data_IF_599360970258
#
_entry.id   IF_599360970258
#
_cell.length_a   1.000
_cell.length_b   1.000
_cell.length_c   1.000
_cell.angle_alpha   90.00
_cell.angle_beta   90.00
_cell.angle_gamma   90.00
#
_symmetry.space_group_name_H-M   'P 1'
#
loop_
_entity.id
_entity.type
_entity.pdbx_description
1 polymer ?
#
# COMPACT_ATOMS: atom_id res chain seq x y z
N UNK A 1 -17.80 3.59 -5.82
CA UNK A 1 -18.82 2.84 -7.09
C UNK A 1 -17.89 1.46 -7.77
N UNK A 2 -18.75 0.73 -8.05
CA UNK A 2 -18.20 -0.38 -9.01
C UNK A 2 -17.57 0.05 -9.92
N UNK A 3 -17.78 1.01 -11.08
CA UNK A 3 -17.73 1.14 -11.87
C UNK A 3 -16.45 2.15 -12.52
N UNK A 4 -16.07 2.83 -11.17
CA UNK A 4 -14.84 3.72 -11.48
C UNK A 4 -13.54 2.73 -10.76
N UNK A 5 -14.14 1.43 -10.06
CA UNK A 5 -12.52 0.76 -9.72
C UNK A 5 -12.40 -0.13 -11.00
N UNK A 6 -13.65 -0.81 -11.85
CA UNK A 6 -13.30 -1.39 -13.42
C UNK A 6 -12.68 -0.69 -14.01
N UNK A 7 -13.05 0.58 -14.30
CA UNK A 7 -12.08 1.86 -15.21
C UNK A 7 -10.85 1.74 -14.86
N UNK A 8 -10.33 1.92 -13.03
CA UNK A 8 -8.98 1.95 -12.77
C UNK A 8 -8.07 0.66 -13.24
N UNK A 9 -8.61 -0.44 -13.21
CA UNK A 9 -8.23 -2.19 -13.79
C UNK A 9 -7.86 -1.26 -14.98
N UNK A 10 -8.96 -1.44 -16.29
CA UNK A 10 -8.21 -0.53 -17.52
C UNK A 10 -7.74 0.08 -17.72
N UNK A 11 -7.43 0.94 -16.97
CA UNK A 11 -6.08 1.68 -17.25
C UNK A 11 -4.53 0.86 -16.71
N UNK A 12 -5.20 0.70 -15.69
CA UNK A 12 -3.77 -0.20 -15.48
C UNK A 12 -3.10 -1.39 -15.96
N UNK A 13 -4.29 -2.27 -16.89
CA UNK A 13 -3.72 -3.30 -18.04
C UNK A 13 -3.12 -2.71 -19.36
N UNK A 14 -3.75 -0.97 -19.40
CA UNK A 14 -3.16 -0.10 -20.47
C UNK A 14 -1.87 0.33 -20.20
N UNK A 15 -1.70 0.46 -18.76
CA UNK A 15 0.09 0.82 -18.22
C UNK A 15 -0.50 2.86 -18.02
N UNK A 16 -1.65 3.22 -18.10
CA UNK A 16 -1.73 4.30 -17.66
C UNK A 16 -2.11 4.74 -16.34
N UNK A 17 -0.73 4.54 -15.66
CA UNK A 17 -0.89 4.97 -14.07
C UNK A 17 -1.45 6.02 -13.69
N UNK A 18 -1.07 6.76 -14.24
CA UNK A 18 -2.32 8.23 -13.82
C UNK A 18 -3.59 8.18 -14.07
N UNK A 19 -3.71 7.87 -14.81
CA UNK A 19 -5.63 7.99 -14.64
C UNK A 19 -5.76 6.56 -13.63
N UNK A 20 -5.51 5.61 -13.91
CA UNK A 20 -5.95 4.45 -12.80
C UNK A 20 -5.80 5.12 -11.47
N UNK A 21 -4.51 5.42 -10.77
CA UNK A 21 -4.36 6.73 -9.56
C UNK A 21 -5.75 6.87 -9.73
N UNK A 22 -6.15 8.62 -10.00
CA UNK A 22 -7.25 8.78 -10.29
C UNK A 22 -8.35 8.32 -9.86
N UNK A 23 -8.49 7.27 -11.26
CA UNK A 23 -10.00 6.51 -10.47
C UNK A 23 -9.96 5.86 -9.26
N UNK A 24 -8.87 5.37 -8.77
CA UNK A 24 -8.90 4.97 -7.41
C UNK A 24 -9.08 5.59 -6.43
N UNK A 25 -8.59 6.92 -6.72
CA UNK A 25 -8.51 7.80 -5.58
C UNK A 25 -10.31 8.18 -5.63
N UNK A 26 -10.67 8.74 -7.10
CA UNK A 26 -12.04 9.12 -6.65
C UNK A 26 -13.05 7.66 -6.53
N UNK A 27 -12.99 5.92 -6.64
CA UNK A 27 -13.49 5.16 -6.14
C UNK A 27 -13.40 5.18 -4.36
N UNK A 28 -12.24 5.57 -3.71
CA UNK A 28 -12.17 5.96 -2.30
C UNK A 28 -13.39 6.56 -1.81
N UNK A 29 -13.33 8.06 -2.52
CA UNK A 29 -13.78 9.27 -2.29
C UNK A 29 -15.79 9.13 -2.46
N UNK A 30 -15.82 8.52 -3.38
CA UNK A 30 -17.32 7.96 -3.03
C UNK A 30 -17.95 6.89 -2.79
N UNK A 31 -16.90 6.05 -2.00
CA UNK A 31 -17.30 4.82 -0.81
C UNK A 31 -17.32 5.33 0.46
N UNK A 32 -16.81 6.71 1.06
CA UNK A 32 -16.81 7.69 1.78
C UNK A 32 -17.99 8.47 2.03
N UNK A 33 -18.52 9.25 0.68
CA UNK A 33 -19.67 9.34 0.37
C UNK A 33 -21.04 8.98 0.97
N UNK A 34 -20.87 7.97 0.40
CA UNK A 34 -22.11 6.84 0.81
C UNK A 34 -22.03 6.47 2.16
N UNK A 35 -20.83 6.36 3.06
CA UNK A 35 -20.81 6.02 4.44
C UNK A 35 -21.28 7.23 5.10
N UNK A 36 -21.40 8.27 4.64
CA UNK A 36 -21.69 9.66 5.33
C UNK A 36 -23.48 10.01 5.02
N UNK A 37 -23.29 9.54 3.52
CA UNK A 37 -25.31 9.48 3.30
C UNK A 37 -25.84 8.33 4.41
N UNK A 38 -25.36 7.24 4.68
CA UNK A 38 -25.39 6.01 5.01
C UNK A 38 -26.29 6.53 6.83
N UNK A 39 -25.11 7.31 7.05
CA UNK A 39 -25.23 7.75 8.68
C UNK A 39 -26.04 8.39 8.93
N UNK A 40 -26.39 9.51 7.71
CA UNK A 40 -27.14 10.55 8.69
C UNK A 40 -28.66 10.28 7.81
N UNK A 41 -28.66 8.38 7.63
CA UNK A 41 -30.28 8.17 7.39
C UNK A 41 -30.51 7.22 8.77
N UNK A 42 -29.57 7.01 9.52
CA UNK A 42 -29.78 6.23 10.91
C UNK A 42 -30.15 7.33 11.88
N UNK A 43 -29.62 8.18 11.84
CA UNK A 43 -30.16 9.53 12.82
C UNK A 43 -31.53 9.62 12.27
N UNK A 44 -32.69 9.99 13.52
CA UNK A 44 -34.24 10.89 12.59
C UNK A 44 -34.50 11.46 12.03
N UNK A 45 -35.20 12.17 12.01
CA UNK A 45 -35.40 13.39 11.20
C UNK A 45 -36.01 14.68 12.03
N UNK A 46 -34.79 14.68 12.98
CA UNK A 46 -34.44 16.06 13.27
C UNK A 46 -34.66 17.25 12.04
N UNK A 47 -35.56 17.98 12.27
CA UNK A 47 -35.41 18.99 11.08
C UNK A 47 -34.74 20.16 11.96
N UNK A 48 -33.37 20.52 11.49
CA UNK A 48 -32.21 21.32 11.95
C UNK A 48 -30.68 20.91 11.61
N UNK A 49 -30.56 20.85 10.85
CA UNK A 49 -28.84 20.37 10.02
C UNK A 49 -29.26 21.27 8.84
N UNK A 50 -28.59 22.76 8.61
CA UNK A 50 -28.43 23.38 7.98
C UNK A 50 -27.66 22.95 6.80
N UNK A 51 -27.69 22.56 5.53
CA UNK A 51 -27.04 22.61 4.58
C UNK A 51 -25.89 23.09 4.61
N UNK A 52 -24.80 22.54 5.17
CA UNK A 52 -23.25 22.86 4.43
C UNK A 52 -22.65 21.60 3.83
N UNK A 53 -23.57 20.94 2.83
CA UNK A 53 -23.39 20.50 1.82
C UNK A 53 -23.16 20.91 0.66
N UNK A 54 -22.22 21.58 0.40
CA UNK A 54 -21.60 22.13 -0.93
C UNK A 54 -20.31 22.05 -0.86
N UNK A 55 -20.55 21.34 -1.67
CA UNK A 55 -18.56 21.25 -2.68
C UNK A 55 -17.82 20.35 -1.45
N UNK A 56 -18.35 18.83 -2.01
CA UNK A 56 -17.51 17.79 -0.98
C UNK A 56 -15.89 17.57 -2.11
N UNK A 57 -15.23 18.48 -1.96
CA UNK A 57 -13.46 18.12 -2.05
C UNK A 57 -12.64 17.66 -0.58
N UNK A 58 -13.20 16.44 -0.02
CA UNK A 58 -12.50 16.45 1.11
C UNK A 58 -10.59 15.89 0.90
N UNK A 59 -10.12 16.78 1.73
CA UNK A 59 -8.60 16.33 2.02
C UNK A 59 -8.52 14.93 2.01
N UNK A 60 -7.76 14.41 0.82
CA UNK A 60 -7.24 12.90 0.51
C UNK A 60 -7.23 12.12 1.60
N UNK A 61 -6.15 12.72 2.45
CA UNK A 61 -5.72 11.87 3.81
C UNK A 61 -7.29 12.09 4.79
N UNK A 62 -8.07 12.84 4.71
CA UNK A 62 -10.02 12.67 5.62
C UNK A 62 -10.28 11.28 4.63
N UNK A 63 -10.60 11.19 3.31
CA UNK A 63 -10.92 9.98 2.62
C UNK A 63 -10.12 8.83 3.34
N UNK A 64 -8.48 8.62 3.03
CA UNK A 64 -8.06 7.18 3.58
C UNK A 64 -8.40 7.26 5.01
N UNK A 65 -7.98 7.99 5.84
CA UNK A 65 -8.56 7.63 6.92
C UNK A 65 -10.00 7.23 7.47
N UNK A 66 -11.27 7.78 6.88
CA UNK A 66 -11.87 7.47 7.08
C UNK A 66 -12.89 6.71 6.62
N UNK A 67 -11.95 5.81 5.21
CA UNK A 67 -12.74 5.10 4.65
C UNK A 67 -12.89 3.45 5.32
N UNK A 68 -13.94 3.18 5.29
CA UNK A 68 -14.04 1.91 5.68
C UNK A 68 -13.49 0.68 4.66
N UNK A 69 -12.52 0.00 5.36
CA UNK A 69 -11.78 -0.81 4.30
C UNK A 69 -12.06 -2.42 3.85
N UNK A 70 -12.49 -2.55 3.24
CA UNK A 70 -12.97 -3.52 2.54
C UNK A 70 -12.00 -4.01 1.51
N UNK A 71 -11.90 -5.47 0.68
CA UNK A 71 -11.51 -5.90 -0.21
C UNK A 71 -11.27 -5.10 -1.20
N UNK A 72 -12.36 -4.11 -2.00
CA UNK A 72 -11.81 -3.68 -3.32
C UNK A 72 -11.07 -2.19 -2.86
N UNK A 73 -11.31 -1.79 -1.47
CA UNK A 73 -10.80 -0.05 -0.72
C UNK A 73 -9.13 -0.55 -0.55
N UNK A 74 -8.94 -2.13 0.11
CA UNK A 74 -7.49 -2.49 -0.32
C UNK A 74 -7.03 -2.21 -0.90
N UNK A 75 -7.18 -2.79 -2.08
CA UNK A 75 -6.75 -2.87 -3.40
C UNK A 75 -6.25 -1.58 -3.85
N UNK A 76 -7.55 -0.65 -3.95
CA UNK A 76 -6.75 0.95 -4.45
C UNK A 76 -6.61 1.73 -3.23
N UNK A 77 -5.86 1.37 -2.13
CA UNK A 77 -5.56 1.71 -1.33
C UNK A 77 -3.65 1.01 -1.16
N UNK A 78 -3.69 0.37 -1.91
CA UNK A 78 -2.64 -0.31 -1.75
C UNK A 78 -2.01 0.42 -3.24
N UNK A 79 -2.60 -0.07 -4.48
CA UNK A 79 -2.24 0.50 -5.73
C UNK A 79 -1.92 2.20 -5.43
N UNK A 80 -2.51 2.61 -4.73
CA UNK A 80 -2.28 4.21 -4.14
C UNK A 80 -1.02 4.84 -3.81
N UNK A 81 -0.84 3.36 -2.86
CA UNK A 81 0.66 3.83 -1.70
C UNK A 81 1.80 3.32 -3.09
N UNK A 82 1.74 2.56 -3.63
CA UNK A 82 2.82 2.00 -4.55
C UNK A 82 3.13 3.57 -5.81
N UNK A 83 1.99 3.99 -5.99
CA UNK A 83 1.92 5.01 -7.01
C UNK A 83 2.25 6.58 -6.58
N UNK A 84 2.23 6.93 -5.07
CA UNK A 84 2.50 8.08 -4.17
C UNK A 84 4.16 7.50 -3.60
N UNK A 85 4.58 6.37 -3.74
CA UNK A 85 6.05 5.95 -3.21
C UNK A 85 6.76 6.43 -4.42
N UNK A 86 6.20 6.01 -6.04
CA UNK A 86 7.05 6.06 -6.57
C UNK A 86 7.24 7.38 -7.55
N UNK A 87 6.37 8.30 -7.38
CA UNK A 87 6.18 10.00 -7.22
C UNK A 87 6.88 10.58 -6.09
N UNK A 88 7.20 10.11 -5.06
CA UNK A 88 7.95 10.74 -3.58
C UNK A 88 7.31 11.54 -2.63
N UNK A 89 5.96 10.65 -2.80
CA UNK A 89 5.52 11.90 -2.23
C UNK A 89 4.88 10.36 -0.89
N UNK A 90 5.94 10.48 -0.57
CA UNK A 90 6.15 9.33 1.08
C UNK A 90 5.49 9.48 1.99
N UNK A 91 4.75 10.80 2.76
CA UNK A 91 3.69 10.97 3.66
C UNK A 91 2.60 10.26 3.56
N UNK A 92 2.08 10.69 2.17
CA UNK A 92 0.64 10.28 1.34
C UNK A 92 0.83 8.22 1.44
N UNK A 93 1.84 8.17 0.54
CA UNK A 93 1.97 6.32 0.99
C UNK A 93 2.10 6.02 2.31
N UNK A 94 2.66 6.60 3.20
CA UNK A 94 2.68 6.33 4.43
C UNK A 94 1.32 5.90 5.40
N UNK A 95 0.70 7.11 4.80
CA UNK A 95 -1.02 7.28 5.59
C UNK A 95 -1.92 6.00 5.09
N UNK A 96 -1.60 5.67 3.97
CA UNK A 96 -2.26 4.57 3.11
C UNK A 96 -1.65 3.24 3.06
N UNK A 97 -0.52 2.85 3.92
CA UNK A 97 -0.06 1.94 4.37
C UNK A 97 -0.38 1.53 5.71
N UNK A 98 -0.56 2.64 6.41
CA UNK A 98 -1.44 2.66 8.25
C UNK A 98 -2.39 2.03 7.91
N UNK A 99 -2.84 2.76 7.18
CA UNK A 99 -4.42 2.37 6.81
C UNK A 99 -4.84 0.75 6.61
N UNK A 100 -3.98 0.05 5.38
CA UNK A 100 -3.96 -1.37 4.79
C UNK A 100 -3.11 -2.24 6.49
N UNK A 101 -3.00 -1.68 7.48
CA UNK A 101 -2.11 -2.13 8.56
C UNK A 101 -3.76 -2.86 9.32
N UNK A 102 -4.67 -2.11 9.29
CA UNK A 102 -6.28 -2.72 9.84
C UNK A 102 -6.64 -3.17 9.14
N UNK A 103 -6.77 -3.88 7.79
CA UNK A 103 -7.44 -4.67 6.87
C UNK A 103 -7.27 -6.57 7.03
N UNK A 104 -7.35 -7.33 7.32
CA UNK A 104 -6.78 -8.78 7.72
C UNK A 104 -6.86 -9.08 5.94
N UNK A 105 -6.33 -9.18 5.99
CA UNK A 105 -5.85 -9.93 4.20
C UNK A 105 -4.15 -10.00 3.90
N UNK A 106 -3.80 -10.94 2.24
CA UNK A 106 -2.32 -10.51 2.10
C UNK A 106 -2.03 -9.03 1.91
N UNK A 107 -3.21 -8.50 1.68
CA UNK A 107 -2.71 -6.41 1.29
C UNK A 107 -2.00 -6.44 2.93
N UNK A 108 -2.42 -6.48 3.91
CA UNK A 108 -1.79 -5.84 4.76
C UNK A 108 0.09 -6.69 5.01
N UNK A 109 0.43 -7.55 4.21
CA UNK A 109 1.68 -8.04 4.70
C UNK A 109 2.47 -7.01 3.50
N UNK A 110 1.84 -6.99 2.31
CA UNK A 110 2.44 -5.98 1.27
C UNK A 110 2.91 -4.31 1.90
N UNK A 111 1.65 -4.20 2.62
CA UNK A 111 1.21 -2.88 3.27
C UNK A 111 2.48 -2.69 4.59
N UNK A 112 2.80 -3.45 4.82
CA UNK A 112 3.84 -3.89 6.06
C UNK A 112 5.34 -4.06 5.38
N UNK A 113 5.49 -4.27 3.97
CA UNK A 113 6.74 -4.56 3.59
C UNK A 113 6.66 -2.97 3.38
N UNK A 114 6.17 -2.52 2.41
CA UNK A 114 5.73 -1.50 1.81
C UNK A 114 5.98 -0.25 2.95
N UNK A 115 5.60 -0.20 4.01
CA UNK A 115 5.72 1.25 5.13
C UNK A 115 7.19 0.74 5.58
N UNK A 116 8.22 -0.54 5.50
CA UNK A 116 9.28 -0.37 6.03
C UNK A 116 9.95 0.09 4.81
N UNK A 117 9.92 0.04 3.68
CA UNK A 117 10.41 0.87 2.60
C UNK A 117 10.20 2.62 2.87
N UNK A 118 9.34 2.90 2.67
CA UNK A 118 9.09 4.08 2.54
C UNK A 118 9.74 4.93 4.13
N UNK A 119 9.54 4.10 5.09
CA UNK A 119 10.69 4.53 6.41
C UNK A 119 11.89 4.68 6.46
N UNK A 120 12.64 3.26 5.72
CA UNK A 120 13.88 3.55 5.29
C UNK A 120 14.35 4.80 4.04
N UNK A 121 13.54 4.90 3.07
CA UNK A 121 13.34 6.42 2.22
C UNK A 121 13.46 7.65 2.95
N UNK A 122 12.30 7.59 3.97
CA UNK A 122 12.38 8.45 4.57
C UNK A 122 13.32 9.51 5.27
N UNK A 123 14.21 8.43 6.18
CA UNK A 123 15.34 8.34 7.46
C UNK A 123 16.49 8.85 6.29
N UNK A 124 17.14 8.40 4.82
CA UNK A 124 17.94 8.91 3.80
C UNK A 124 17.47 9.98 3.43
N UNK A 125 16.19 10.54 2.87
CA UNK A 125 16.10 12.12 2.53
C UNK A 125 16.59 12.97 3.99
N UNK A 126 16.02 12.49 4.74
CA UNK A 126 16.54 13.51 5.91
C UNK A 126 17.80 13.51 6.33
N UNK A 127 18.61 12.69 6.14
CA UNK A 127 20.00 12.41 6.27
C UNK A 127 20.66 13.62 5.05
N UNK A 128 19.82 13.51 4.09
CA UNK A 128 21.02 14.30 2.92
C UNK A 128 20.55 16.00 3.04
N UNK A 129 19.65 15.90 3.44
CA UNK A 129 19.22 17.65 3.76
C UNK A 129 19.66 18.07 4.71
N UNK A 130 21.03 17.41 5.39
CA UNK A 130 21.37 17.80 6.55
C UNK A 130 23.05 18.22 6.53
N UNK A 131 23.33 17.66 5.57
CA UNK A 131 25.02 17.24 4.75
C UNK A 131 25.07 18.73 4.51
N UNK A 132 24.21 19.85 3.77
CA UNK A 132 24.65 21.02 2.57
C UNK A 132 25.67 21.92 3.91
N UNK A 133 25.75 21.93 4.99
CA UNK A 133 25.87 23.01 5.74
C UNK A 133 27.04 22.82 6.72
N UNK A 134 28.57 21.86 6.10
CA UNK A 134 29.77 22.37 6.71
C UNK A 134 30.21 21.87 5.64
N UNK A 135 31.14 23.37 4.77
CA UNK A 135 32.03 23.18 4.38
C UNK A 135 33.33 23.08 5.49
N UNK A 136 34.08 21.75 5.62
CA UNK A 136 34.79 21.33 6.41
C UNK A 136 35.88 20.49 5.72
N UNK A 137 36.71 20.77 5.05
CA UNK A 137 38.40 19.68 4.22
C UNK A 137 38.56 19.32 6.13
N UNK A 138 38.63 17.65 5.51
CA UNK A 138 40.05 17.37 5.99
C UNK A 138 39.69 15.78 5.74
N UNK A 139 40.76 15.36 5.05
CA UNK A 139 41.73 13.73 4.50
C UNK A 139 41.15 12.70 5.37
N UNK A 140 40.90 11.71 4.34
CA UNK A 140 41.00 10.43 4.15
C UNK A 140 41.54 9.88 5.25
N UNK A 141 41.09 8.45 5.26
CA UNK A 141 42.10 7.16 5.92
C UNK A 141 41.61 6.24 5.23
N UNK A 142 42.10 4.89 4.54
CA UNK A 142 41.29 3.68 4.15
C UNK A 142 41.55 2.47 4.93
N UNK A 143 41.20 1.54 4.90
CA UNK A 143 40.74 1.02 5.39
C UNK A 143 41.90 0.00 6.17
N UNK A 144 41.46 -0.55 7.44
CA UNK A 144 42.22 -1.97 8.23
C UNK A 144 41.53 -2.99 8.07
N UNK A 145 42.20 -3.81 7.42
CA UNK A 145 42.07 -5.66 7.15
C UNK A 145 42.33 -5.94 8.76
N UNK A 146 41.58 -6.58 9.40
CA UNK A 146 41.84 -8.07 10.35
C UNK A 146 40.91 -9.42 10.47
N UNK A 147 41.39 -10.51 9.32
CA UNK A 147 41.67 -11.60 10.39
C UNK A 147 40.49 -12.14 10.44
N UNK A 148 40.17 -13.18 9.43
CA UNK A 148 40.45 -15.06 9.86
C UNK A 148 39.75 -15.52 10.89
N UNK A 149 38.86 -16.30 10.99
CA UNK A 149 38.70 -17.69 11.34
C UNK A 149 38.28 -18.64 10.95
N UNK A 150 39.44 -19.37 10.24
CA UNK A 150 38.62 -20.95 10.01
C UNK A 150 38.07 -21.49 11.27
N UNK A 151 37.22 -22.43 11.43
CA UNK A 151 36.90 -23.81 11.55
C UNK A 151 35.16 -23.93 11.37
N UNK A 152 35.09 -25.04 10.81
CA UNK A 152 34.62 -26.48 10.63
C UNK A 152 33.88 -26.96 10.83
N UNK A 153 33.44 -28.10 9.56
CA UNK A 153 32.98 -29.27 10.00
C UNK A 153 31.68 -29.58 10.43
N UNK A 154 30.67 -30.44 9.88
CA UNK A 154 30.25 -31.91 9.74
C UNK A 154 28.60 -32.06 10.93
N UNK A 155 27.46 -32.14 9.59
CA UNK A 155 26.42 -33.16 9.74
C UNK A 155 26.00 -33.09 8.64
N UNK A 156 25.51 -34.03 7.33
CA UNK A 156 25.39 -35.54 7.56
C UNK A 156 23.99 -35.93 7.81
N UNK A 157 23.64 -36.65 7.18
CA UNK A 157 22.04 -37.09 7.02
C UNK A 157 20.75 -36.45 6.58
N UNK A 158 19.63 -36.58 5.45
CA UNK A 158 19.37 -37.72 5.29
C UNK A 158 18.47 -37.09 4.07
N UNK A 159 18.85 -38.53 3.05
CA UNK A 159 17.38 -38.75 2.47
C UNK A 159 16.09 -38.32 1.64
N UNK A 160 15.93 -37.87 0.47
CA UNK A 160 14.67 -37.80 -0.14
C UNK A 160 13.50 -38.76 -0.48
N UNK A 161 12.64 -38.85 -1.06
CA UNK A 161 11.97 -37.44 -1.66
C UNK A 161 10.21 -37.95 -1.97
N UNK A 162 9.30 -36.91 -2.04
CA UNK A 162 8.20 -36.79 -1.88
C UNK A 162 7.55 -35.77 -3.03
N UNK A 163 7.39 -36.16 -4.48
CA UNK A 163 6.51 -35.74 -5.56
C UNK A 163 5.92 -36.79 -5.85
N UNK A 164 4.89 -36.27 -5.11
CA UNK A 164 3.29 -36.56 -5.52
C UNK A 164 2.79 -35.05 -6.65
N UNK A 165 3.29 -35.86 -8.08
CA UNK A 165 2.18 -35.21 -8.78
C UNK A 165 0.99 -36.14 -8.87
N UNK A 166 -0.03 -34.91 -8.49
CA UNK A 166 -1.44 -35.85 -9.40
C UNK A 166 -1.71 -35.18 -10.89
N UNK A 167 -1.56 -35.75 -11.87
CA UNK A 167 -2.24 -35.31 -12.75
C UNK A 167 -3.52 -35.91 -12.85
N UNK A 168 -4.58 -35.59 -14.16
CA UNK A 168 -5.66 -35.69 -14.41
C UNK A 168 -6.76 -35.86 -13.82
N UNK A 169 -7.62 -34.81 -13.99
CA UNK A 169 -8.87 -34.95 -15.00
C UNK A 169 -9.94 -36.07 -15.36
N UNK A 170 -11.07 -36.71 -14.71
CA UNK A 170 -11.55 -37.00 -15.06
C UNK A 170 -13.03 -36.60 -14.55
N UNK A 171 -13.84 -35.93 -15.01
CA UNK A 171 -15.60 -35.46 -14.81
C UNK A 171 -15.78 -36.25 -16.05
N UNK A 172 -16.45 -37.17 -15.90
CA UNK A 172 -17.49 -37.35 -16.96
C UNK A 172 -18.74 -37.05 -16.84
N UNK A 173 -19.24 -36.01 -17.66
CA UNK A 173 -20.47 -35.95 -18.25
C UNK A 173 -21.69 -37.03 -18.60
N UNK A 174 -22.21 -37.03 -17.68
CA UNK A 174 -24.07 -37.88 -18.17
C UNK A 174 -25.04 -37.57 -18.04
N UNK A 175 -26.17 -37.93 -19.34
CA UNK A 175 -26.65 -37.66 -19.95
C UNK A 175 -28.29 -37.20 -19.48
#
# INVERSE_FOLDING_TARGET
>A
GIATRKLAILYQEEGHMEKAARCYLRHLELRYQAQLAAAHHQQSPSKEATSSQTNNSFGMEQVFNMVHVDAPEAEALLYLSYYYRDNGELDIAGICCSRLLEYPGPEKEEGKALLREIRSRMDIQHHTNNTDDVGGTIKQKPPRKSKSNDNNNNSMEEEAPSSRFVDESSFDFSP
#
